data_IF_228761628568
#
_entry.id   IF_228761628568
#
_cell.length_a   1.000
_cell.length_b   1.000
_cell.length_c   1.000
_cell.angle_alpha   90.00
_cell.angle_beta   90.00
_cell.angle_gamma   90.00
#
_symmetry.space_group_name_H-M   'P 1'
#
loop_
_entity.id
_entity.type
_entity.pdbx_description
1 polymer ?
#
# COMPACT_ATOMS: atom_id res chain seq x y z
N UNK A 1 14.08 11.67 41.69
CA UNK A 1 13.51 10.14 41.13
C UNK A 1 12.82 9.69 40.03
N UNK A 2 12.95 9.77 39.03
CA UNK A 2 11.23 9.86 38.17
C UNK A 2 10.63 8.16 38.22
N UNK A 3 10.00 7.71 38.37
CA UNK A 3 9.26 6.30 37.89
C UNK A 3 9.72 6.55 36.42
N UNK A 4 9.96 5.24 36.07
CA UNK A 4 10.62 4.71 35.01
C UNK A 4 8.96 3.91 34.40
N UNK A 5 8.90 4.85 32.79
CA UNK A 5 8.04 4.13 32.18
C UNK A 5 7.82 2.75 31.68
N UNK A 6 7.14 1.82 32.17
CA UNK A 6 6.67 0.13 31.21
C UNK A 6 6.49 0.67 29.81
N UNK A 7 7.13 0.51 28.96
CA UNK A 7 7.17 0.23 27.84
C UNK A 7 6.34 -0.63 27.09
N UNK A 8 5.13 -1.48 27.77
CA UNK A 8 3.98 -2.22 27.19
C UNK A 8 2.66 -2.24 26.50
N UNK A 9 2.41 -2.34 25.48
CA UNK A 9 1.37 -2.26 24.54
C UNK A 9 1.37 -1.27 23.67
N UNK A 10 1.94 -1.13 22.19
CA UNK A 10 2.04 -1.08 20.84
C UNK A 10 0.62 -1.86 20.62
N UNK A 11 -0.93 -2.39 21.39
CA UNK A 11 -1.63 -2.91 20.95
C UNK A 11 -2.06 -1.91 19.53
N UNK A 12 -2.23 -2.52 18.64
CA UNK A 12 -2.72 -2.72 17.49
C UNK A 12 -4.19 -2.02 17.55
N UNK A 13 -4.24 -1.03 16.80
CA UNK A 13 -5.70 0.06 16.30
C UNK A 13 -6.25 -0.83 16.04
N UNK A 14 -7.69 -1.00 16.19
CA UNK A 14 -9.00 -1.62 15.41
C UNK A 14 -8.94 -0.74 14.47
N UNK A 15 -8.54 -1.81 13.09
CA UNK A 15 -8.70 -0.99 11.94
C UNK A 15 -8.14 0.42 10.92
N UNK A 16 -7.02 0.69 11.68
CA UNK A 16 -5.82 0.50 10.94
C UNK A 16 -4.62 -0.89 10.73
N UNK A 17 -5.77 -1.94 11.67
CA UNK A 17 -5.34 -3.02 11.77
C UNK A 17 -5.70 -4.26 11.36
N UNK A 18 -5.69 -3.98 9.75
CA UNK A 18 -5.45 -5.03 8.96
C UNK A 18 -3.94 -5.48 8.43
N UNK A 19 -2.98 -4.44 8.80
CA UNK A 19 -1.66 -4.48 8.15
C UNK A 19 -0.94 -4.27 9.77
N UNK A 20 -1.40 -4.57 11.14
CA UNK A 20 -0.16 -4.96 12.17
C UNK A 20 0.09 -6.46 11.62
N UNK A 21 1.38 -6.66 10.97
CA UNK A 21 1.43 -7.71 10.01
C UNK A 21 2.42 -8.87 11.10
N UNK A 22 1.13 -9.39 11.67
CA UNK A 22 2.08 -11.44 12.18
C UNK A 22 2.07 -12.35 11.66
N UNK A 23 0.72 -12.14 10.70
CA UNK A 23 0.45 -13.36 10.05
C UNK A 23 1.40 -13.67 8.11
N UNK A 24 0.89 -11.87 7.80
CA UNK A 24 1.17 -12.02 5.76
C UNK A 24 2.79 -11.55 6.35
N UNK A 25 2.94 -10.98 6.93
CA UNK A 25 3.96 -10.55 7.26
C UNK A 25 4.99 -12.08 7.51
N UNK A 26 4.94 -12.79 8.41
CA UNK A 26 4.97 -14.37 8.50
C UNK A 26 4.82 -14.92 6.91
N UNK A 27 4.07 -15.34 6.65
CA UNK A 27 3.81 -15.88 5.03
C UNK A 27 4.65 -15.24 3.96
N UNK A 28 4.95 -14.26 3.97
CA UNK A 28 5.68 -13.63 2.71
C UNK A 28 6.94 -13.18 3.17
N UNK A 29 7.66 -13.12 4.49
CA UNK A 29 9.04 -13.33 5.37
C UNK A 29 9.37 -13.98 6.31
N UNK A 30 8.52 -15.22 7.03
CA UNK A 30 9.05 -16.04 7.51
C UNK A 30 7.87 -17.54 8.01
N UNK A 31 8.07 -18.05 6.93
CA UNK A 31 7.69 -19.57 7.24
C UNK A 31 8.56 -20.48 8.02
N UNK A 32 9.12 -19.86 8.66
CA UNK A 32 10.67 -19.91 8.99
C UNK A 32 10.85 -20.28 10.75
N UNK A 33 9.99 -20.60 11.34
CA UNK A 33 10.19 -20.47 12.88
C UNK A 33 9.63 -22.42 13.08
N UNK A 34 9.95 -23.19 12.28
CA UNK A 34 10.25 -24.44 12.68
C UNK A 34 11.94 -24.43 12.44
N UNK A 35 12.56 -23.84 13.10
CA UNK A 35 14.62 -23.66 13.24
C UNK A 35 14.91 -23.24 11.88
N UNK A 36 16.33 -22.89 11.86
CA UNK A 36 17.15 -22.31 11.00
C UNK A 36 17.65 -23.79 10.66
N UNK A 37 16.75 -23.92 8.82
CA UNK A 37 17.63 -25.42 8.55
C UNK A 37 18.81 -24.82 7.75
N UNK A 38 19.52 -25.86 7.68
CA UNK A 38 20.75 -25.36 6.90
C UNK A 38 21.13 -24.95 5.65
N UNK A 39 19.62 -24.98 4.95
CA UNK A 39 19.43 -24.60 3.63
C UNK A 39 19.77 -22.91 3.49
N UNK A 40 18.77 -22.57 4.81
CA UNK A 40 18.58 -21.48 4.95
C UNK A 40 19.97 -20.45 5.17
N UNK A 41 20.62 -20.90 5.94
CA UNK A 41 21.86 -20.36 6.00
C UNK A 41 22.59 -20.40 4.92
N UNK A 42 22.85 -21.28 4.13
CA UNK A 42 23.53 -21.24 2.34
C UNK A 42 22.88 -20.14 1.63
N UNK A 43 21.55 -19.88 1.88
CA UNK A 43 20.62 -19.55 0.97
C UNK A 43 21.12 -17.72 1.62
N UNK A 44 21.09 -17.42 2.58
CA UNK A 44 21.66 -16.00 3.19
C UNK A 44 22.98 -15.97 2.76
N UNK A 45 23.87 -16.61 3.06
CA UNK A 45 24.88 -16.63 2.54
C UNK A 45 25.50 -16.64 0.53
N UNK A 46 24.49 -17.09 0.00
CA UNK A 46 24.43 -16.90 -1.44
C UNK A 46 24.35 -15.65 -1.63
N UNK A 47 23.46 -14.65 -0.92
CA UNK A 47 22.74 -13.72 -1.52
C UNK A 47 23.92 -12.25 -0.79
N UNK A 48 24.40 -13.05 0.43
CA UNK A 48 25.08 -11.55 0.60
C UNK A 48 26.25 -11.97 -0.01
N UNK A 49 26.98 -12.74 -0.31
CA UNK A 49 27.62 -13.11 -1.34
C UNK A 49 27.20 -12.32 -2.95
N UNK A 50 26.60 -12.63 -3.78
CA UNK A 50 25.62 -11.99 -4.56
C UNK A 50 26.14 -9.75 -4.83
N UNK A 51 25.54 -9.69 -3.40
CA UNK A 51 25.15 -8.15 -2.91
C UNK A 51 26.48 -7.89 -3.11
N UNK A 52 27.56 -8.60 -2.31
CA UNK A 52 29.11 -7.96 -1.93
C UNK A 52 29.64 -7.77 -3.47
N UNK A 53 29.70 -8.84 -4.42
CA UNK A 53 30.36 -9.23 -5.57
C UNK A 53 29.50 -7.52 -6.29
N UNK A 54 28.40 -7.27 -6.59
CA UNK A 54 27.84 -6.39 -7.27
C UNK A 54 28.34 -5.55 -7.03
N UNK A 55 28.36 -4.58 -5.40
CA UNK A 55 29.35 -3.78 -5.06
C UNK A 55 30.60 -3.79 -5.09
N UNK A 56 31.53 -4.44 -5.15
CA UNK A 56 32.40 -4.58 -5.72
C UNK A 56 32.97 -4.16 -6.86
N UNK A 57 32.55 -4.63 -7.74
CA UNK A 57 32.17 -4.57 -9.39
C UNK A 57 31.89 -3.30 -9.69
N UNK A 58 31.77 -2.30 -9.09
CA UNK A 58 30.82 -1.35 -9.46
C UNK A 58 32.21 -0.38 -9.19
N UNK A 59 32.88 -0.62 -8.13
CA UNK A 59 34.41 0.35 -6.97
C UNK A 59 35.26 0.68 -8.53
N UNK A 60 35.24 -0.24 -9.18
CA UNK A 60 36.10 -0.31 -9.77
C UNK A 60 36.27 0.52 -11.07
N UNK A 61 35.48 1.32 -11.58
CA UNK A 61 34.96 1.68 -12.80
C UNK A 61 34.97 2.83 -13.00
N UNK A 62 35.46 3.99 -11.92
CA UNK A 62 35.08 5.36 -11.56
C UNK A 62 36.31 6.15 -10.96
N UNK A 63 37.20 6.51 -11.87
CA UNK A 63 38.62 7.26 -10.44
C UNK A 63 39.64 7.84 -10.72
N UNK A 64 39.48 8.97 -12.17
CA UNK A 64 40.86 9.26 -12.58
C UNK A 64 39.93 10.26 -14.07
N UNK A 65 40.36 11.76 -14.42
CA UNK A 65 41.69 12.18 -13.64
C UNK A 65 41.59 13.94 -13.62
N UNK A 66 42.80 14.25 -12.96
CA UNK A 66 43.26 15.55 -13.85
C UNK A 66 42.58 17.29 -13.68
N UNK A 67 42.76 18.18 -13.07
CA UNK A 67 43.98 19.50 -13.13
C UNK A 67 43.14 20.65 -14.31
N UNK A 68 43.86 22.08 -13.58
CA UNK A 68 44.16 22.97 -14.63
C UNK A 68 43.23 24.14 -15.34
N UNK A 69 42.89 25.46 -14.92
CA UNK A 69 43.19 26.52 -15.34
C UNK A 69 42.41 27.08 -15.88
N UNK A 70 42.66 28.74 -15.70
CA UNK A 70 42.75 29.89 -16.22
C UNK A 70 41.74 30.71 -17.37
N UNK A 71 41.48 32.00 -17.03
CA UNK A 71 41.44 33.04 -17.44
C UNK A 71 40.08 33.19 -18.82
N UNK A 72 38.59 34.05 -18.05
CA UNK A 72 38.44 35.27 -18.67
C UNK A 72 38.43 35.84 -19.73
N UNK A 73 37.43 36.01 -20.68
CA UNK A 73 37.04 37.45 -21.19
C UNK A 73 36.32 37.11 -22.12
N UNK A 74 35.30 38.90 -22.33
CA UNK A 74 34.32 39.90 -23.44
C UNK A 74 33.16 38.69 -23.85
N UNK A 75 32.23 39.14 -23.48
CA UNK A 75 30.54 39.60 -24.42
C UNK A 75 30.61 39.98 -24.99
N UNK A 76 29.75 39.07 -26.05
CA UNK A 76 28.79 40.45 -26.65
C UNK A 76 27.37 40.03 -26.25
N UNK A 77 26.02 40.51 -26.11
CA UNK A 77 24.77 40.27 -26.34
C UNK A 77 24.27 39.38 -27.38
N UNK A 78 22.83 39.15 -27.12
CA UNK A 78 21.89 38.29 -27.58
C UNK A 78 20.71 37.72 -27.49
N UNK A 79 19.43 37.34 -27.30
CA UNK A 79 18.53 37.17 -26.66
C UNK A 79 18.60 36.67 -25.54
N UNK A 80 17.00 36.86 -24.63
CA UNK A 80 16.99 35.63 -23.44
C UNK A 80 16.46 34.38 -24.04
N UNK A 81 17.34 33.72 -23.65
CA UNK A 81 17.62 31.82 -23.76
C UNK A 81 16.65 31.64 -22.26
N UNK A 82 15.68 32.19 -21.69
CA UNK A 82 15.38 31.82 -20.23
C UNK A 82 14.54 30.34 -20.86
N UNK A 83 15.13 29.21 -20.90
CA UNK A 83 15.39 28.25 -19.91
C UNK A 83 13.97 27.86 -18.88
N UNK A 84 12.88 27.81 -19.74
CA UNK A 84 11.84 26.67 -19.46
C UNK A 84 12.49 25.47 -18.97
N UNK A 85 12.96 24.75 -17.98
CA UNK A 85 13.10 23.30 -17.53
C UNK A 85 12.12 23.03 -18.13
N UNK A 86 12.23 22.06 -19.10
CA UNK A 86 11.85 20.45 -19.11
C UNK A 86 11.48 20.37 -18.05
N UNK A 87 9.90 20.66 -17.33
CA UNK A 87 9.10 19.79 -16.85
C UNK A 87 8.83 18.63 -17.13
N UNK A 88 9.91 17.29 -16.62
CA UNK A 88 9.70 16.52 -16.73
C UNK A 88 7.87 16.03 -16.41
N UNK A 89 7.16 16.82 -16.74
CA UNK A 89 5.40 16.18 -16.90
C UNK A 89 5.23 14.65 -16.71
N UNK A 90 5.62 14.64 -15.39
CA UNK A 90 4.79 13.08 -15.05
C UNK A 90 3.73 12.55 -15.65
N UNK A 91 3.59 12.00 -17.18
CA UNK A 91 2.37 11.74 -17.97
C UNK A 91 1.23 10.94 -16.97
N UNK A 92 0.70 11.52 -16.75
CA UNK A 92 -0.47 11.05 -15.76
C UNK A 92 -1.13 9.85 -16.65
N UNK A 93 -0.91 8.44 -16.16
CA UNK A 93 -0.86 7.54 -16.99
C UNK A 93 -2.51 7.31 -16.75
N UNK A 94 -2.65 7.74 -17.94
CA UNK A 94 -4.07 7.56 -19.08
C UNK A 94 -4.74 5.96 -18.25
N UNK A 95 -5.69 6.55 -17.88
CA UNK A 95 -6.51 5.15 -17.19
C UNK A 95 -7.37 5.11 -18.52
N UNK A 96 -7.20 3.75 -18.93
CA UNK A 96 -7.80 3.66 -19.71
C UNK A 96 -9.44 2.56 -19.73
N UNK A 97 -10.29 3.46 -18.84
CA UNK A 97 -11.36 3.04 -18.55
C UNK A 97 -12.10 2.67 -19.49
N UNK A 98 -12.37 1.33 -19.48
CA UNK A 98 -14.04 1.04 -20.47
C UNK A 98 -14.72 2.15 -20.87
N UNK A 99 -16.02 2.08 -21.78
CA UNK A 99 -16.70 3.15 -21.65
C UNK A 99 -17.77 3.13 -21.03
N UNK A 100 -18.29 1.76 -20.57
CA UNK A 100 -19.24 2.07 -19.32
C UNK A 100 -18.75 2.54 -18.19
N UNK A 101 -17.56 3.12 -18.16
CA UNK A 101 -17.29 2.96 -16.90
C UNK A 101 -17.58 4.27 -15.93
N UNK A 102 -17.71 4.34 -14.86
CA UNK A 102 -18.08 6.14 -14.25
C UNK A 102 -17.44 5.99 -13.48
N UNK A 103 -15.96 6.67 -13.39
CA UNK A 103 -15.36 7.23 -12.75
C UNK A 103 -15.78 7.17 -11.28
N UNK A 104 -16.71 9.00 -11.50
CA UNK A 104 -17.10 9.27 -10.19
C UNK A 104 -18.24 8.79 -9.12
N UNK A 105 -18.85 7.77 -10.24
CA UNK A 105 -19.63 6.68 -9.58
C UNK A 105 -19.06 6.16 -8.86
N UNK A 106 -17.46 5.29 -9.47
CA UNK A 106 -17.34 4.59 -8.67
C UNK A 106 -16.33 4.65 -7.25
N UNK A 107 -15.72 5.65 -7.49
CA UNK A 107 -14.86 6.45 -6.62
C UNK A 107 -15.80 6.69 -5.02
N UNK A 108 -17.18 7.18 -5.39
CA UNK A 108 -18.21 7.63 -4.49
C UNK A 108 -18.49 6.32 -3.45
N UNK A 109 -19.45 4.95 -4.86
CA UNK A 109 -19.39 3.81 -4.53
C UNK A 109 -18.41 3.12 -3.75
N UNK A 110 -17.08 3.32 -3.59
CA UNK A 110 -15.90 2.95 -3.20
C UNK A 110 -15.62 3.57 -1.95
N UNK A 111 -16.24 4.56 -1.91
CA UNK A 111 -15.93 5.09 -0.28
C UNK A 111 -16.95 4.89 0.57
N UNK A 112 -18.31 4.75 0.36
CA UNK A 112 -19.46 3.88 0.83
C UNK A 112 -18.88 2.42 1.37
N UNK A 113 -18.43 1.66 0.38
CA UNK A 113 -18.08 0.11 0.32
C UNK A 113 -17.43 -0.17 1.48
N UNK A 114 -15.71 0.97 1.81
CA UNK A 114 -15.07 1.02 2.79
C UNK A 114 -15.58 1.46 4.09
N UNK A 115 -16.26 2.29 4.36
CA UNK A 115 -17.21 2.22 5.64
C UNK A 115 -18.05 1.38 6.24
N UNK A 116 -18.67 0.73 4.89
CA UNK A 116 -19.29 -0.44 5.60
C UNK A 116 -18.95 -1.62 5.56
N UNK A 117 -17.81 -2.53 4.84
CA UNK A 117 -16.73 -2.82 5.39
C UNK A 117 -16.29 -2.33 7.02
N UNK A 118 -15.67 -1.45 7.17
CA UNK A 118 -15.33 -1.04 8.70
C UNK A 118 -16.49 -1.46 9.54
N UNK A 119 -17.43 -0.49 9.40
CA UNK A 119 -18.60 -0.76 10.05
C UNK A 119 -18.91 -2.46 10.65
N UNK A 120 -19.27 -3.33 9.52
CA UNK A 120 -19.30 -4.56 9.84
C UNK A 120 -18.00 -5.35 10.20
N UNK A 121 -17.21 -4.97 9.98
CA UNK A 121 -16.08 -5.79 10.47
C UNK A 121 -15.61 -4.76 12.20
N UNK A 122 -16.10 -4.22 12.72
CA UNK A 122 -16.42 -3.69 14.09
C UNK A 122 -17.16 -4.38 14.71
N UNK A 123 -18.20 -4.77 14.43
CA UNK A 123 -19.56 -5.71 14.76
C UNK A 123 -19.54 -7.25 15.02
N UNK A 124 -18.21 -7.41 13.87
CA UNK A 124 -17.99 -8.85 13.58
C UNK A 124 -19.09 -9.73 12.84
N UNK A 125 -19.71 -8.77 12.10
CA UNK A 125 -20.60 -9.31 10.94
C UNK A 125 -19.83 -9.89 9.88
N UNK A 126 -19.30 -10.85 9.92
CA UNK A 126 -18.85 -12.06 8.62
C UNK A 126 -19.68 -12.18 7.89
N UNK A 127 -20.94 -12.53 8.11
CA UNK A 127 -21.86 -12.78 6.42
C UNK A 127 -22.20 -11.66 6.10
N UNK A 128 -22.03 -10.14 6.51
CA UNK A 128 -22.29 -9.14 5.68
C UNK A 128 -21.27 -8.74 4.99
N UNK A 129 -20.06 -8.82 5.77
CA UNK A 129 -18.61 -8.74 4.95
C UNK A 129 -18.53 -9.71 3.71
N UNK A 130 -19.27 -11.03 3.30
CA UNK A 130 -19.08 -11.76 2.75
C UNK A 130 -20.07 -11.07 1.42
N UNK A 131 -21.09 -10.15 1.48
CA UNK A 131 -21.44 -9.60 0.33
C UNK A 131 -20.20 -8.82 -0.58
N UNK A 132 -19.07 -8.51 -0.23
CA UNK A 132 -18.34 -6.99 0.07
C UNK A 132 -17.34 -7.32 -0.75
N UNK A 133 -16.93 -8.98 -0.51
CA UNK A 133 -15.62 -9.68 -0.97
C UNK A 133 -15.78 -10.66 -1.57
N UNK A 134 -14.57 -10.77 -2.07
CA UNK A 134 -14.49 -12.49 -2.77
C UNK A 134 -14.20 -13.45 -1.87
N UNK A 135 -14.66 -14.79 -2.36
CA UNK A 135 -14.84 -15.65 -1.07
C UNK A 135 -13.07 -16.18 -0.53
N UNK A 136 -12.59 -15.68 -1.36
CA UNK A 136 -10.74 -15.87 -0.74
C UNK A 136 -10.44 -15.19 -0.17
N UNK A 137 -11.12 -13.95 -0.06
CA UNK A 137 -10.63 -12.42 1.16
C UNK A 137 -11.41 -12.99 1.81
N UNK A 138 -13.12 -13.23 2.02
CA UNK A 138 -13.51 -13.45 3.23
C UNK A 138 -13.15 -14.69 3.90
N UNK A 139 -12.13 -15.86 3.54
CA UNK A 139 -11.28 -16.75 3.87
C UNK A 139 -10.52 -16.12 4.92
N UNK A 140 -9.47 -15.19 4.54
CA UNK A 140 -8.69 -14.47 4.46
C UNK A 140 -9.15 -13.70 6.44
N UNK A 141 -10.11 -12.69 5.64
CA UNK A 141 -10.88 -12.06 6.95
C UNK A 141 -11.24 -12.29 7.79
N UNK A 142 -11.75 -14.21 8.26
CA UNK A 142 -12.60 -15.10 9.17
C UNK A 142 -11.13 -15.04 9.99
N UNK A 143 -9.92 -15.70 9.51
CA UNK A 143 -8.70 -16.43 10.02
C UNK A 143 -8.70 -14.69 10.81
N UNK A 144 -8.08 -13.47 10.14
CA UNK A 144 -7.85 -12.46 10.90
C UNK A 144 -8.53 -12.30 12.20
N UNK A 145 -9.96 -12.36 11.74
CA UNK A 145 -10.75 -11.73 13.02
C UNK A 145 -10.78 -12.38 13.80
N UNK A 146 -10.62 -13.95 13.89
CA UNK A 146 -10.81 -15.00 14.88
C UNK A 146 -9.26 -14.64 15.66
N UNK A 147 -8.39 -14.51 15.17
CA UNK A 147 -7.18 -14.24 15.37
C UNK A 147 -6.99 -13.01 16.44
N UNK A 148 -8.34 -11.93 16.48
CA UNK A 148 -8.62 -10.51 17.24
C UNK A 148 -9.09 -11.11 18.76
N UNK A 149 -9.93 -12.31 19.02
CA UNK A 149 -10.79 -12.77 19.81
C UNK A 149 -12.04 -11.77 20.06
N UNK A 150 -12.46 -11.69 21.12
CA UNK A 150 -13.60 -11.00 21.26
C UNK A 150 -13.71 -10.02 21.97
N UNK A 151 -12.17 -8.96 21.76
CA UNK A 151 -12.19 -7.78 21.87
C UNK A 151 -12.92 -6.66 20.79
N UNK A 152 -14.12 -5.79 21.29
CA UNK A 152 -14.69 -5.26 20.57
C UNK A 152 -13.57 -4.20 19.72
N UNK A 153 -13.86 -3.42 18.87
CA UNK A 153 -13.34 -2.98 18.14
C UNK A 153 -14.51 -1.64 17.71
N UNK A 154 -13.84 -0.86 17.38
CA UNK A 154 -14.04 0.45 17.21
C UNK A 154 -13.51 1.27 16.14
N UNK A 155 -13.56 1.67 15.31
CA UNK A 155 -12.86 2.50 14.11
C UNK A 155 -14.03 3.69 13.84
N UNK A 156 -13.27 4.90 13.99
CA UNK A 156 -13.52 6.56 13.69
C UNK A 156 -12.55 6.70 12.28
N UNK A 157 -13.04 7.32 10.54
CA UNK A 157 -12.37 7.60 9.97
C UNK A 157 -12.56 9.15 9.73
N UNK A 158 -11.52 9.64 10.19
CA UNK A 158 -11.76 11.85 9.80
C UNK A 158 -10.88 11.12 8.45
N UNK A 159 -11.27 12.74 7.22
CA UNK A 159 -10.60 12.69 6.32
C UNK A 159 -10.48 12.19 5.15
N UNK A 160 -11.12 10.62 5.63
CA UNK A 160 -11.32 9.72 4.10
C UNK A 160 -11.17 10.47 2.57
N UNK A 161 -10.12 10.11 1.69
CA UNK A 161 -10.15 10.38 0.60
C UNK A 161 -10.00 9.19 -0.33
N UNK A 162 -10.65 9.28 -1.29
CA UNK A 162 -10.64 7.72 -2.31
C UNK A 162 -10.03 8.17 -3.69
N UNK A 163 -9.01 7.32 -4.08
CA UNK A 163 -8.68 7.85 -5.48
C UNK A 163 -8.40 6.55 -6.33
N UNK A 164 -8.70 6.47 -7.67
CA UNK A 164 -8.90 5.67 -8.58
C UNK A 164 -7.53 5.95 -9.22
N UNK A 165 -6.62 4.41 -8.71
CA UNK A 165 -5.28 4.23 -9.19
C UNK A 165 -5.00 3.76 -10.89
N UNK A 166 -5.95 3.03 -11.20
CA UNK A 166 -6.14 2.32 -12.37
C UNK A 166 -7.51 1.27 -12.44
N UNK A 167 -8.25 0.98 -13.92
CA UNK A 167 -9.16 -0.16 -13.82
C UNK A 167 -8.40 -0.60 -15.48
N UNK A 168 -8.93 -1.88 -15.38
CA UNK A 168 -8.05 -3.15 -16.42
C UNK A 168 -9.33 -4.08 -16.86
N UNK A 169 -9.51 -4.00 -18.11
CA UNK A 169 -10.65 -5.02 -18.70
C UNK A 169 -10.31 -6.08 -18.82
N UNK A 170 -10.36 -7.14 -18.39
CA UNK A 170 -9.73 -8.47 -18.66
C UNK A 170 -11.18 -9.56 -19.29
N UNK A 171 -10.67 -10.59 -19.63
CA UNK A 171 -11.72 -11.36 -20.96
C UNK A 171 -12.45 -12.00 -19.79
N UNK A 172 -12.36 -12.28 -18.54
CA UNK A 172 -13.87 -12.49 -18.07
C UNK A 172 -14.17 -11.59 -16.59
N UNK A 173 -13.26 -10.77 -16.75
CA UNK A 173 -14.06 -9.44 -15.22
C UNK A 173 -13.13 -7.92 -15.61
N UNK A 174 -13.49 -7.07 -14.93
CA UNK A 174 -12.96 -5.69 -15.30
C UNK A 174 -12.24 -5.31 -13.79
N UNK A 175 -11.22 -5.17 -13.23
CA UNK A 175 -10.30 -5.42 -12.41
C UNK A 175 -10.14 -3.49 -12.14
N UNK A 176 -10.38 -3.09 -10.69
CA UNK A 176 -9.79 -1.79 -10.53
C UNK A 176 -8.94 -1.64 -8.86
N UNK A 177 -8.07 -0.64 -8.87
CA UNK A 177 -7.70 -0.49 -7.94
C UNK A 177 -7.91 0.83 -7.63
N UNK A 178 -8.49 0.82 -6.49
CA UNK A 178 -8.62 2.28 -5.50
C UNK A 178 -7.46 2.76 -4.15
N UNK A 179 -6.98 3.68 -4.25
CA UNK A 179 -6.40 3.73 -3.00
C UNK A 179 -7.36 4.93 -1.64
N UNK A 180 -7.28 4.27 -0.73
CA UNK A 180 -8.45 5.23 0.21
C UNK A 180 -6.93 5.51 1.21
N UNK A 181 -7.16 7.07 1.93
CA UNK A 181 -6.18 7.91 2.71
C UNK A 181 -7.15 8.31 3.41
N UNK A 182 -6.40 8.42 4.93
CA UNK A 182 -7.57 9.42 6.21
C UNK A 182 -6.94 9.13 7.64
N UNK A 183 -7.20 9.42 8.66
CA UNK A 183 -7.19 9.14 9.50
C UNK A 183 -7.80 8.37 10.55
N UNK A 184 -7.49 7.17 10.88
CA UNK A 184 -7.99 5.55 11.48
C UNK A 184 -8.17 6.15 13.13
N UNK A 185 -9.08 6.23 13.97
CA UNK A 185 -8.86 6.36 15.60
C UNK A 185 -10.30 5.38 16.51
N UNK A 186 -9.35 4.85 17.34
CA UNK A 186 -9.51 4.09 18.33
C UNK A 186 -11.03 4.57 19.24
N UNK A 187 -10.97 5.85 19.15
CA UNK A 187 -12.15 6.84 19.84
C UNK A 187 -12.01 8.27 19.09
N UNK A 188 -13.61 8.74 19.29
CA UNK A 188 -13.50 10.06 18.42
C UNK A 188 -13.02 11.26 19.51
N UNK A 189 -12.40 10.77 20.45
CA UNK A 189 -11.05 12.30 21.04
C UNK A 189 -9.54 11.63 20.79
N UNK A 190 -9.49 10.18 20.34
CA UNK A 190 -8.11 10.87 19.82
C UNK A 190 -7.56 10.95 18.44
N UNK A 191 -6.00 11.04 18.55
CA UNK A 191 -5.43 11.73 17.22
C UNK A 191 -5.67 11.33 16.21
N UNK A 192 -6.00 9.86 16.10
CA UNK A 192 -5.39 8.88 15.33
C UNK A 192 -4.55 8.61 14.53
N UNK A 193 -4.65 7.88 13.95
CA UNK A 193 -2.87 7.20 12.67
C UNK A 193 -3.46 7.45 11.71
N UNK A 194 -2.27 8.11 10.81
CA UNK A 194 -2.56 8.28 8.97
C UNK A 194 -2.33 7.01 8.80
N UNK A 195 -3.28 6.36 7.58
CA UNK A 195 -3.46 5.47 6.74
C UNK A 195 -3.25 5.98 5.30
N UNK A 196 -2.93 5.04 4.63
CA UNK A 196 -2.99 5.30 3.22
C UNK A 196 -3.12 3.41 2.56
N UNK A 197 -4.14 2.73 1.94
CA UNK A 197 -4.45 1.44 1.35
C UNK A 197 -5.05 1.37 0.08
N UNK A 198 -4.62 0.85 -0.23
CA UNK A 198 -5.13 0.28 -1.64
C UNK A 198 -6.31 -1.10 -2.40
N UNK A 199 -7.15 -0.91 -2.69
CA UNK A 199 -7.93 -1.94 -2.49
C UNK A 199 -7.66 -2.46 -4.04
N UNK A 200 -7.63 -3.49 -4.19
CA UNK A 200 -8.03 -4.51 -6.01
C UNK A 200 -9.34 -4.95 -5.48
N UNK A 201 -10.26 -4.16 -6.43
CA UNK A 201 -11.69 -4.32 -6.82
C UNK A 201 -11.82 -5.51 -7.99
N UNK A 202 -13.04 -6.53 -8.15
CA UNK A 202 -13.23 -7.31 -8.93
C UNK A 202 -14.68 -7.34 -9.74
N UNK A 203 -15.24 -6.94 -10.61
CA UNK A 203 -15.96 -6.98 -11.16
C UNK A 203 -16.32 -8.26 -12.38
N UNK A 204 -16.89 -9.42 -11.89
CA UNK A 204 -17.36 -10.50 -12.91
C UNK A 204 -17.72 -9.62 -14.18
N UNK A 205 -17.65 -9.99 -15.78
CA UNK A 205 -18.03 -9.17 -16.51
C UNK A 205 -19.80 -9.95 -17.07
N UNK A 206 -20.57 -8.96 -17.33
CA UNK A 206 -22.27 -9.17 -17.23
C UNK A 206 -23.01 -8.10 -16.80
N UNK A 207 -24.16 -8.20 -17.18
CA UNK A 207 -24.94 -7.05 -16.20
C UNK A 207 -24.82 -7.12 -14.79
N UNK A 208 -25.26 -6.10 -14.63
CA UNK A 208 -25.51 -5.91 -12.88
C UNK A 208 -24.46 -6.91 -11.51
N UNK A 209 -23.49 -7.14 -12.03
CA UNK A 209 -22.40 -7.57 -11.60
C UNK A 209 -21.78 -6.70 -10.25
N UNK A 210 -21.54 -7.59 -9.14
CA UNK A 210 -21.05 -6.52 -7.82
C UNK A 210 -19.52 -6.38 -8.19
N UNK A 211 -19.03 -4.99 -7.82
CA UNK A 211 -17.82 -4.54 -7.35
C UNK A 211 -17.01 -5.79 -6.45
N UNK A 212 -16.33 -6.32 -6.18
CA UNK A 212 -15.75 -6.96 -5.15
C UNK A 212 -14.48 -6.77 -4.97
N UNK A 213 -14.07 -6.86 -3.35
CA UNK A 213 -12.56 -6.47 -2.33
C UNK A 213 -12.34 -7.81 -2.92
N UNK A 214 -10.87 -8.07 -3.97
CA UNK A 214 -10.38 -9.38 -4.00
C UNK A 214 -8.87 -8.91 -3.07
N UNK A 215 -8.46 -8.10 -2.75
CA UNK A 215 -7.11 -7.72 -2.34
C UNK A 215 -7.00 -6.51 -1.20
N UNK A 216 -6.33 -6.34 -0.58
CA UNK A 216 -6.08 -5.56 0.50
C UNK A 216 -4.41 -4.69 0.28
N UNK A 217 -4.08 -4.07 0.69
CA UNK A 217 -2.55 -3.46 0.95
C UNK A 217 -2.51 -2.24 1.37
N UNK A 218 -1.49 -2.23 2.68
CA UNK A 218 -0.95 -0.44 2.82
C UNK A 218 -0.11 -0.32 2.22
N UNK A 219 -0.13 1.17 1.86
CA UNK A 219 0.74 1.89 1.47
C UNK A 219 1.81 2.37 2.25
N UNK A 220 2.24 1.95 3.22
CA UNK A 220 3.18 2.56 4.40
C UNK A 220 4.13 3.72 3.92
#
# INVERSE_FOLDING_TARGET
AAPAASGASRWLGPLAGIAAGGLLAAMFMGDGFEGIQFLDILLLGLIAFVIFKLFAARRQAQGQPAMAGGMQRQMPQQAPIFGGASASTSAAATINAPAWFDEQRFIEAGRTHFLALQQHWDAAEMDKIAEFVTPQMLSFLKEERASLGDAYQSTYIDDLSVQLDGIDELADKTVATLTFRGVAKTSRFDQGEPFSESWRMERVNGDNQPWLVAGIRQNG
#
